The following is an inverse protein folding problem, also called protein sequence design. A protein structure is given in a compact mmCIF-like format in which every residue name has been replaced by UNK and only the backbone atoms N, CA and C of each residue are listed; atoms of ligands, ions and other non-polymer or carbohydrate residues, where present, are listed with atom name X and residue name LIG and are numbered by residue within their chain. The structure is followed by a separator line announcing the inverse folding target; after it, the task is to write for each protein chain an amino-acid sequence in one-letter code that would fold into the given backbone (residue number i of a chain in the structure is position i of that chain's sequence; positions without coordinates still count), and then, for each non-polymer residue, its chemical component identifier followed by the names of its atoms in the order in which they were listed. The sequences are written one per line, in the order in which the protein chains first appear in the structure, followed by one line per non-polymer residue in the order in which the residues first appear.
data_IF_280625188654
#
_entry.id   IF_280625188654
#
_cell.length_a   1.000
_cell.length_b   1.000
_cell.length_c   1.000
_cell.angle_alpha   90.00
_cell.angle_beta   90.00
_cell.angle_gamma   90.00
#
_symmetry.space_group_name_H-M   'P 1'
#
loop_
_entity.id
_entity.type
_entity.pdbx_description
1 polymer ?
#
# COMPACT_ATOMS: atom_id res chain seq x y z
N UNK A 1 0.49 29.09 5.97
CA UNK A 1 1.18 28.10 6.25
C UNK A 1 0.36 26.49 6.68
N UNK A 2 -0.43 27.13 7.97
CA UNK A 2 -1.20 25.79 8.72
C UNK A 2 -2.38 25.46 7.51
N UNK A 3 -2.59 26.26 6.95
CA UNK A 3 -4.17 25.51 5.80
C UNK A 3 -3.70 24.51 5.16
N UNK A 4 -3.17 24.43 4.71
CA UNK A 4 -2.39 23.10 4.04
C UNK A 4 -2.54 21.90 4.10
N UNK A 5 -2.56 22.01 5.68
CA UNK A 5 -2.24 20.80 6.44
C UNK A 5 -3.67 20.60 6.80
N UNK A 6 -4.69 20.91 6.87
CA UNK A 6 -6.35 21.03 7.06
C UNK A 6 -6.92 21.06 6.18
N UNK A 7 -6.63 21.13 4.78
CA UNK A 7 -7.28 21.14 3.72
C UNK A 7 -6.68 19.88 2.88
N UNK A 8 -7.62 18.78 2.75
CA UNK A 8 -6.98 17.57 2.39
C UNK A 8 -6.75 17.75 0.44
N UNK A 9 -6.16 17.43 -0.26
CA UNK A 9 -5.98 17.41 -1.61
C UNK A 9 -7.14 16.47 -2.09
N UNK A 10 -7.89 16.71 -2.73
CA UNK A 10 -8.61 15.62 -3.60
C UNK A 10 -8.30 15.11 -4.36
N UNK A 11 -7.40 13.81 -4.13
CA UNK A 11 -7.41 13.01 -4.89
C UNK A 11 -7.97 12.06 -5.97
N UNK A 12 -7.94 11.82 -7.26
CA UNK A 12 -8.33 10.68 -7.92
C UNK A 12 -8.43 9.58 -7.67
N UNK A 13 -8.83 8.57 -7.62
CA UNK A 13 -8.77 7.18 -7.23
C UNK A 13 -6.93 6.62 -7.75
N UNK A 14 -6.47 6.99 -9.20
CA UNK A 14 -5.79 6.52 -9.65
C UNK A 14 -4.61 7.36 -9.24
N UNK A 15 -4.89 8.63 -8.99
CA UNK A 15 -3.40 9.62 -8.37
C UNK A 15 -2.89 8.90 -6.96
N UNK A 16 -4.33 8.71 -6.37
CA UNK A 16 -4.21 7.73 -4.48
C UNK A 16 -3.19 6.72 -5.04
N UNK A 17 -3.95 5.73 -5.98
CA UNK A 17 -2.58 4.77 -5.80
C UNK A 17 -1.28 5.26 -7.03
N UNK A 18 -1.32 6.00 -7.53
CA UNK A 18 -0.01 6.50 -7.73
C UNK A 18 0.61 6.71 -6.83
N UNK A 19 0.31 7.36 -5.62
CA UNK A 19 1.49 7.57 -4.61
C UNK A 19 1.74 6.44 -3.67
N UNK A 20 0.65 5.45 -3.74
CA UNK A 20 0.37 4.48 -2.67
C UNK A 20 1.09 3.04 -2.98
N UNK A 21 1.08 2.97 -4.17
CA UNK A 21 2.11 2.09 -4.70
C UNK A 21 3.56 1.91 -4.49
N UNK A 22 4.20 2.95 -5.00
CA UNK A 22 5.84 3.08 -4.72
C UNK A 22 5.94 3.28 -3.45
N UNK A 23 5.09 3.92 -2.61
CA UNK A 23 5.50 4.09 -0.78
C UNK A 23 5.17 2.79 -0.23
N UNK A 24 4.50 1.72 -1.21
CA UNK A 24 4.64 0.26 -0.43
C UNK A 24 5.30 -0.46 -0.64
N UNK A 25 6.26 -0.18 -2.00
CA UNK A 25 7.48 -0.73 -2.78
C UNK A 25 8.54 -0.60 -1.84
N UNK A 26 8.76 1.17 -1.64
CA UNK A 26 9.85 1.50 -0.45
C UNK A 26 10.32 1.01 0.39
N UNK A 27 8.69 0.63 1.45
CA UNK A 27 8.66 0.07 2.65
C UNK A 27 9.13 -1.49 2.27
N UNK A 28 8.16 -2.14 1.36
CA UNK A 28 8.58 -3.46 1.07
C UNK A 28 10.26 -4.10 0.82
N UNK A 29 11.30 -2.65 0.39
CA UNK A 29 12.44 -3.45 -0.21
C UNK A 29 13.37 -3.40 1.31
N UNK A 30 12.97 -1.60 1.92
CA UNK A 30 13.42 -1.47 2.97
C UNK A 30 13.54 -2.74 4.44
N UNK A 31 12.08 -3.23 3.84
CA UNK A 31 12.06 -4.54 5.32
C UNK A 31 12.73 -5.74 4.88
N UNK A 32 12.93 -6.05 3.68
CA UNK A 32 13.27 -7.04 3.14
C UNK A 32 14.93 -7.27 3.12
N UNK A 33 15.49 -5.85 3.05
CA UNK A 33 17.27 -5.71 2.63
C UNK A 33 17.56 -5.51 4.16
N UNK A 34 16.59 -5.16 5.16
CA UNK A 34 17.18 -5.00 6.71
C UNK A 34 16.89 -6.77 7.32
N UNK A 35 15.82 -7.69 7.00
CA UNK A 35 15.32 -8.92 7.45
C UNK A 35 16.09 -10.47 6.66
N UNK A 36 17.16 -10.20 5.18
CA UNK A 36 17.36 -11.25 4.37
C UNK A 36 19.00 -10.61 4.72
N UNK A 37 19.62 -12.01 5.02
CA UNK A 37 20.79 -12.12 4.92
C UNK A 37 21.72 -11.81 3.43
N UNK A 38 20.71 -12.72 2.57
CA UNK A 38 21.56 -12.57 1.18
C UNK A 38 20.36 -11.75 0.57
N UNK A 39 21.09 -10.63 -0.10
CA UNK A 39 21.21 -10.04 -0.70
C UNK A 39 20.68 -9.78 -1.81
N UNK A 40 20.86 -10.80 -2.59
CA UNK A 40 20.04 -11.42 -4.22
C UNK A 40 18.61 -11.87 -4.07
N UNK A 41 18.06 -11.98 -3.26
CA UNK A 41 16.71 -12.76 -3.03
C UNK A 41 16.06 -11.26 -2.70
N UNK A 42 16.51 -10.42 -2.00
CA UNK A 42 15.68 -9.11 -1.72
C UNK A 42 14.76 -8.56 -2.96
N UNK A 43 15.61 -8.65 -4.24
CA UNK A 43 14.45 -7.89 -5.49
C UNK A 43 13.01 -8.67 -5.53
N UNK A 44 13.03 -10.04 -5.34
CA UNK A 44 11.52 -10.87 -5.46
C UNK A 44 11.40 -11.08 -4.62
N UNK A 45 12.16 -10.88 -3.26
CA UNK A 45 11.09 -10.85 -1.42
C UNK A 45 10.17 -9.40 -1.37
N UNK A 46 11.17 -8.48 -1.87
CA UNK A 46 10.40 -7.12 -1.81
C UNK A 46 8.99 -7.34 -2.48
N UNK A 47 9.47 -7.46 -3.78
CA UNK A 47 8.05 -7.59 -4.70
C UNK A 47 6.55 -8.20 -4.50
N UNK A 48 7.00 -9.47 -3.92
CA UNK A 48 6.27 -10.31 -3.28
C UNK A 48 5.48 -9.81 -2.27
N UNK A 49 6.54 -9.05 -1.19
CA UNK A 49 5.85 -8.47 -0.19
C UNK A 49 4.73 -6.86 -0.37
N UNK A 50 5.19 -6.48 -1.56
CA UNK A 50 4.59 -5.31 -2.34
C UNK A 50 2.95 -5.96 -2.58
N UNK A 51 3.03 -6.81 -3.50
CA UNK A 51 1.86 -7.80 -3.76
C UNK A 51 1.64 -7.84 -2.80
N UNK A 52 1.52 -8.19 -1.87
CA UNK A 52 0.41 -9.45 -0.67
C UNK A 52 0.19 -7.77 0.40
N UNK A 53 1.17 -6.34 0.33
CA UNK A 53 0.71 -5.91 0.84
C UNK A 53 -0.93 -4.90 -0.08
N UNK A 54 -0.46 -4.84 -1.40
CA UNK A 54 -1.28 -3.97 -1.73
C UNK A 54 -2.72 -4.83 -1.75
N UNK A 55 -2.41 -6.39 -2.49
CA UNK A 55 -3.50 -7.19 -2.56
C UNK A 55 -4.61 -7.09 -0.90
N UNK A 56 -3.87 -7.51 0.15
CA UNK A 56 -4.31 -7.10 1.22
C UNK A 56 -4.96 -6.32 1.70
N UNK A 57 -4.70 -4.95 1.14
CA UNK A 57 -5.69 -3.56 1.76
C UNK A 57 -6.42 -3.64 0.65
N UNK A 58 -6.27 -4.12 -0.45
CA UNK A 58 -7.85 -4.10 -1.60
C UNK A 58 -8.89 -5.34 -1.24
N UNK A 59 -8.21 -6.51 -0.83
CA UNK A 59 -9.62 -7.26 0.08
C UNK A 59 -10.10 -6.55 1.30
N UNK A 60 -9.63 -6.18 2.60
CA UNK A 60 -10.32 -5.46 3.36
C UNK A 60 -11.20 -4.65 2.72
N UNK A 61 -10.94 -3.50 1.83
CA UNK A 61 -11.35 -2.76 1.60
C UNK A 61 -13.23 -3.35 0.87
N UNK A 62 -12.54 -4.53 -0.08
CA UNK A 62 -13.71 -5.10 -0.66
C UNK A 62 -14.40 -5.91 0.70
N UNK A 63 -14.12 -6.96 1.30
CA UNK A 63 -14.37 -6.95 2.61
C UNK A 63 -15.31 -6.14 3.37
N UNK A 64 -15.20 -5.06 3.39
CA UNK A 64 -15.86 -3.86 4.05
C UNK A 64 -17.16 -3.33 3.44
N UNK A 65 -16.58 -3.36 1.75
CA UNK A 65 -17.55 -2.91 1.03
C UNK A 65 -19.49 -4.11 1.19
N UNK A 66 -18.37 -5.30 1.17
CA UNK A 66 -19.73 -6.47 0.68
C UNK A 66 -20.12 -6.55 2.22
N UNK A 67 -19.72 -6.08 3.75
CA UNK A 67 -20.38 -6.38 4.60
C UNK A 67 -21.49 -5.68 4.84
N UNK A 68 -21.03 -4.11 4.44
CA UNK A 68 -22.01 -3.20 4.37
C UNK A 68 -23.25 -3.26 3.57
N UNK A 69 -23.29 -3.89 2.05
CA UNK A 69 -23.83 -4.21 1.19
C UNK A 69 -24.91 -5.35 2.46
N UNK A 70 -24.40 -5.83 2.95
CA UNK A 70 -25.34 -6.81 3.51
C UNK A 70 -26.02 -6.68 4.54
N UNK A 71 -25.58 -5.88 5.60
CA UNK A 71 -26.09 -5.28 6.39
C UNK A 71 -27.05 -3.57 6.67
N UNK A 72 -26.99 -3.21 5.36
CA UNK A 72 -27.30 -1.92 5.27
C UNK A 72 -28.80 -2.30 3.56
#
# INVERSE_FOLDING_TARGET
MLLWFITPVPLTGWQQLGLLLPLCLAVSIVYKTTKLENLREVPLAAIVTWITIVVGMFAVGVGLYLLHRLVA
#
